data_IF_798259242541
#
_entry.id   IF_798259242541
#
_cell.length_a   1.000
_cell.length_b   1.000
_cell.length_c   1.000
_cell.angle_alpha   90.00
_cell.angle_beta   90.00
_cell.angle_gamma   90.00
#
_symmetry.space_group_name_H-M   'P 1'
#
loop_
_entity.id
_entity.type
_entity.pdbx_description
1 polymer ?
#
# COMPACT_ATOMS: atom_id res chain seq x y z
N UNK A 1 -53.27 -17.87 0.46
CA UNK A 1 -51.96 -18.39 1.11
C UNK A 1 -50.51 -18.44 0.44
N UNK A 2 -49.85 -17.62 0.95
CA UNK A 2 -48.26 -18.32 0.03
C UNK A 2 -47.38 -17.93 1.49
N UNK A 3 -46.45 -19.22 1.55
CA UNK A 3 -46.01 -19.54 1.90
C UNK A 3 -44.45 -19.14 2.05
N UNK A 4 -44.42 -17.90 2.74
CA UNK A 4 -43.06 -17.30 3.02
C UNK A 4 -41.95 -18.30 3.35
N UNK A 5 -41.30 -18.63 2.39
CA UNK A 5 -40.24 -19.93 2.57
C UNK A 5 -39.12 -18.81 3.25
N UNK A 6 -38.43 -18.77 4.33
CA UNK A 6 -37.60 -17.97 5.02
C UNK A 6 -36.51 -19.20 4.90
N UNK A 7 -35.77 -18.73 3.87
CA UNK A 7 -34.62 -19.67 3.75
C UNK A 7 -33.22 -18.74 4.81
N UNK A 8 -32.92 -19.44 6.41
CA UNK A 8 -32.39 -18.90 7.17
C UNK A 8 -30.80 -18.49 6.21
N UNK A 9 -31.02 -17.21 6.64
CA UNK A 9 -29.54 -16.66 6.39
C UNK A 9 -28.43 -17.25 7.20
N UNK A 10 -27.64 -18.38 6.95
CA UNK A 10 -26.45 -18.73 7.70
C UNK A 10 -25.71 -17.87 7.79
N UNK A 11 -25.23 -17.78 8.81
CA UNK A 11 -23.75 -16.80 9.63
C UNK A 11 -23.21 -15.86 8.44
N UNK A 12 -23.44 -14.36 8.14
CA UNK A 12 -22.27 -14.17 7.26
C UNK A 12 -20.85 -14.28 7.55
N UNK A 13 -20.05 -15.06 6.96
CA UNK A 13 -18.80 -15.28 7.41
C UNK A 13 -17.97 -14.18 7.52
N UNK A 14 -17.72 -14.20 8.97
CA UNK A 14 -16.83 -12.60 9.55
C UNK A 14 -15.86 -12.91 8.65
N UNK A 15 -14.92 -11.69 8.48
CA UNK A 15 -13.53 -11.72 8.14
C UNK A 15 -12.63 -12.88 8.67
N UNK A 16 -12.32 -13.82 8.62
CA UNK A 16 -11.15 -14.69 9.14
C UNK A 16 -10.44 -13.69 9.89
N UNK A 17 -9.84 -14.49 10.90
CA UNK A 17 -8.78 -14.15 11.47
C UNK A 17 -7.50 -13.36 10.84
N UNK A 18 -7.31 -13.84 10.08
CA UNK A 18 -5.52 -14.13 9.12
C UNK A 18 -6.62 -12.10 8.33
N UNK A 19 -7.69 -12.15 7.83
CA UNK A 19 -7.67 -10.79 7.34
C UNK A 19 -7.82 -10.08 8.11
N UNK A 20 -8.14 -10.20 9.17
CA UNK A 20 -8.49 -8.84 10.41
C UNK A 20 -7.07 -8.48 10.99
N UNK A 21 -5.85 -9.72 10.89
CA UNK A 21 -4.39 -9.49 11.33
C UNK A 21 -3.88 -8.72 9.77
N UNK A 22 -3.92 -9.13 8.84
CA UNK A 22 -3.77 -8.52 7.84
C UNK A 22 -4.25 -6.61 7.11
N UNK A 23 -5.14 -6.57 7.90
CA UNK A 23 -6.10 -5.28 8.10
C UNK A 23 -5.04 -4.25 9.03
N UNK A 24 -5.17 -4.96 10.43
CA UNK A 24 -4.64 -4.72 11.11
C UNK A 24 -2.99 -3.80 10.86
N UNK A 25 -2.39 -4.40 10.21
CA UNK A 25 -0.61 -5.11 9.75
C UNK A 25 -0.98 -3.53 9.22
N UNK A 26 -1.57 -3.41 8.09
CA UNK A 26 -1.70 -2.36 6.72
C UNK A 26 -2.43 -0.98 7.02
N UNK A 27 -3.02 -0.90 8.29
CA UNK A 27 -3.26 -0.07 9.01
C UNK A 27 -2.21 0.78 9.51
N UNK A 28 -1.51 0.26 10.34
CA UNK A 28 -0.09 0.29 11.24
C UNK A 28 1.21 0.83 10.58
N UNK A 29 1.12 -0.27 9.21
CA UNK A 29 1.94 0.31 8.06
C UNK A 29 1.83 1.88 8.00
N UNK A 30 0.54 2.10 7.59
CA UNK A 30 0.18 3.37 6.86
C UNK A 30 0.51 4.36 8.30
N UNK A 31 0.29 4.14 9.51
CA UNK A 31 0.23 5.36 10.28
C UNK A 31 1.77 5.72 10.24
N UNK A 32 2.42 4.73 10.33
CA UNK A 32 4.00 4.71 10.90
C UNK A 32 4.89 5.54 9.71
N UNK A 33 4.20 5.74 8.11
CA UNK A 33 4.69 6.03 7.15
C UNK A 33 3.84 7.62 7.30
N UNK A 34 2.87 8.25 7.59
CA UNK A 34 1.95 8.54 7.37
C UNK A 34 3.03 9.80 7.08
N UNK A 35 3.83 10.40 7.49
CA UNK A 35 4.08 12.04 7.73
C UNK A 35 5.66 11.81 6.82
N UNK A 36 6.03 10.66 6.31
CA UNK A 36 6.89 11.05 4.84
C UNK A 36 6.36 10.49 3.73
N UNK A 37 5.05 10.09 3.66
CA UNK A 37 3.80 9.91 2.91
C UNK A 37 3.67 11.17 2.23
N UNK A 38 3.26 11.88 3.22
CA UNK A 38 2.68 13.58 2.97
C UNK A 38 3.65 14.57 2.59
N UNK A 39 4.99 14.20 3.03
CA UNK A 39 6.27 14.84 2.12
C UNK A 39 6.34 14.69 1.16
N UNK A 40 6.54 13.52 0.40
CA UNK A 40 6.30 13.05 -0.30
C UNK A 40 5.08 13.18 -1.45
N UNK A 41 3.84 13.15 -0.98
CA UNK A 41 3.10 13.62 -1.74
C UNK A 41 3.03 15.01 -2.42
N UNK A 42 3.55 16.19 -0.64
CA UNK A 42 3.74 17.67 -0.80
C UNK A 42 4.98 18.11 -1.79
N UNK A 43 5.44 17.15 -1.87
CA UNK A 43 7.11 17.36 -3.09
C UNK A 43 6.71 16.95 -4.41
N UNK A 44 5.88 15.97 -4.38
CA UNK A 44 5.84 15.30 -6.09
C UNK A 44 6.40 14.46 -6.38
N UNK A 45 7.18 13.77 -5.08
CA UNK A 45 7.86 12.54 -5.09
C UNK A 45 7.11 11.16 -5.21
N UNK A 46 7.51 9.82 -6.08
CA UNK A 46 6.92 8.91 -6.22
C UNK A 46 7.58 7.68 -4.88
N UNK A 47 6.26 6.98 -4.38
CA UNK A 47 6.53 5.80 -3.22
C UNK A 47 5.97 5.08 -3.48
N UNK A 48 6.92 3.63 -3.15
CA UNK A 48 6.71 2.53 -3.86
C UNK A 48 7.07 1.05 -2.38
N UNK A 49 6.11 1.02 -1.90
CA UNK A 49 6.38 -0.04 -0.50
C UNK A 49 7.01 -1.21 -0.97
N UNK A 50 8.20 -1.17 -0.14
CA UNK A 50 8.75 -2.46 -0.72
C UNK A 50 9.01 -3.55 0.87
N UNK A 51 8.06 -3.33 1.82
CA UNK A 51 7.87 -4.02 2.94
C UNK A 51 6.90 -3.70 4.25
N UNK A 52 6.79 -4.14 5.17
CA UNK A 52 6.41 -3.10 6.53
C UNK A 52 6.72 -2.60 7.06
N UNK A 53 6.32 -0.72 7.03
CA UNK A 53 7.56 0.45 7.48
C UNK A 53 8.46 0.98 6.59
N UNK A 54 8.54 0.04 4.92
CA UNK A 54 9.40 0.05 4.85
C UNK A 54 8.88 0.88 3.10
N UNK A 55 9.20 1.73 3.19
CA UNK A 55 8.93 2.51 2.06
C UNK A 55 10.43 2.96 1.04
N UNK A 56 10.34 3.21 -0.43
CA UNK A 56 11.46 3.86 -1.51
C UNK A 56 10.51 4.93 -2.27
N UNK A 57 11.42 6.20 -1.41
CA UNK A 57 10.91 7.37 -1.77
C UNK A 57 11.65 8.37 -3.17
N UNK A 58 11.41 8.73 -3.80
CA UNK A 58 11.56 8.99 -5.10
C UNK A 58 11.31 10.25 -6.17
N UNK A 59 12.57 10.91 -6.10
CA UNK A 59 12.20 12.19 -6.36
C UNK A 59 12.93 12.04 -7.85
N UNK A 60 11.92 12.71 -8.70
CA UNK A 60 11.64 12.71 -10.05
C UNK A 60 12.34 13.40 -10.76
N UNK A 61 13.53 14.58 -9.80
CA UNK A 61 14.68 15.47 -10.30
C UNK A 61 15.99 14.91 -9.81
N UNK A 62 16.32 13.83 -9.48
CA UNK A 62 17.39 13.02 -9.54
C UNK A 62 16.89 11.94 -10.59
N UNK A 63 16.66 12.01 -10.99
CA UNK A 63 15.75 10.78 -12.56
C UNK A 63 16.37 11.60 -13.43
N UNK A 64 16.02 12.98 -13.37
CA UNK A 64 16.29 13.80 -14.85
C UNK A 64 17.56 14.34 -14.39
N UNK A 65 18.43 14.15 -13.39
CA UNK A 65 19.71 14.36 -13.22
C UNK A 65 20.44 13.25 -14.11
N UNK A 66 20.11 12.03 -13.28
CA UNK A 66 21.07 10.46 -13.87
C UNK A 66 20.80 10.37 -15.71
N UNK A 67 19.62 10.68 -15.92
CA UNK A 67 19.11 11.06 -17.42
C UNK A 67 20.43 11.97 -17.89
N UNK A 68 20.10 13.25 -17.34
CA UNK A 68 21.34 14.19 -18.11
C UNK A 68 22.75 13.89 -17.58
N UNK A 69 23.32 13.09 -16.78
CA UNK A 69 24.51 12.07 -16.72
C UNK A 69 24.33 11.26 -17.90
N UNK A 70 23.49 10.82 -18.50
CA UNK A 70 23.70 9.68 -19.37
C UNK A 70 23.99 7.97 -18.53
N UNK A 71 23.25 8.31 -17.08
CA UNK A 71 23.42 7.15 -16.39
C UNK A 71 21.77 6.27 -16.77
N UNK A 72 22.49 5.42 -17.39
CA UNK A 72 20.34 4.37 -17.34
C UNK A 72 20.75 3.20 -16.26
N UNK A 73 19.37 3.32 -16.16
CA UNK A 73 19.00 2.35 -14.55
C UNK A 73 19.79 1.29 -14.42
N UNK A 74 20.82 1.57 -13.45
CA UNK A 74 21.44 0.87 -12.74
C UNK A 74 20.32 -0.47 -11.61
N UNK A 75 19.94 -1.27 -12.79
CA UNK A 75 18.55 -2.24 -11.95
C UNK A 75 19.11 -3.02 -11.37
N UNK A 76 18.74 -2.77 -9.80
CA UNK A 76 19.34 -3.89 -8.90
C UNK A 76 17.66 -4.74 -8.39
N UNK A 77 17.42 -5.68 -9.52
CA UNK A 77 16.56 -6.15 -9.31
C UNK A 77 16.84 -7.03 -8.16
N UNK A 78 15.72 -7.29 -7.35
CA UNK A 78 15.51 -8.26 -5.79
C UNK A 78 15.21 -9.81 -6.91
#
# INVERSE_FOLDING_TARGET
MVLLSQGTAGPTPGKSLKARIRELLDRVDRSLCIDQDWWAYRLGWEVSRTGFGARRYRDPRFDALRLARGEVDGGVRA
#
